data_IF_961352638577
#
_entry.id   IF_961352638577
#
_cell.length_a   1.000
_cell.length_b   1.000
_cell.length_c   1.000
_cell.angle_alpha   90.00
_cell.angle_beta   90.00
_cell.angle_gamma   90.00
#
_symmetry.space_group_name_H-M   'P 1'
#
loop_
_entity.id
_entity.type
_entity.pdbx_description
1 polymer ?
#
# COMPACT_ATOMS: atom_id res chain seq x y z
N UNK A 1 24.06 -11.71 5.33
CA UNK A 1 22.54 -11.36 4.62
C UNK A 1 23.15 -10.59 3.29
N UNK A 2 22.01 -10.96 2.24
CA UNK A 2 22.37 -9.92 0.77
C UNK A 2 21.91 -8.87 1.22
N UNK A 3 23.03 -7.80 0.41
CA UNK A 3 22.78 -6.33 0.38
C UNK A 3 21.74 -5.57 -0.37
N UNK A 4 21.30 -6.47 -1.08
CA UNK A 4 19.67 -6.43 -1.42
C UNK A 4 18.66 -6.73 -0.52
N UNK A 5 18.86 -7.64 0.35
CA UNK A 5 17.82 -8.39 1.21
C UNK A 5 18.01 -7.04 2.18
N UNK A 6 18.71 -6.40 3.03
CA UNK A 6 18.67 -5.37 3.67
C UNK A 6 18.29 -4.11 2.99
N UNK A 7 18.65 -4.18 1.95
CA UNK A 7 18.38 -2.95 1.35
C UNK A 7 16.40 -2.57 1.09
N UNK A 8 16.07 -4.18 0.79
CA UNK A 8 14.24 -4.11 0.92
C UNK A 8 13.56 -3.72 2.43
N UNK A 9 14.36 -4.57 3.28
CA UNK A 9 13.99 -4.19 4.24
C UNK A 9 13.95 -3.31 5.16
N UNK A 10 15.01 -2.39 5.17
CA UNK A 10 15.33 -0.79 5.32
C UNK A 10 13.80 -0.10 4.40
N UNK A 11 13.81 -0.20 3.43
CA UNK A 11 12.84 0.16 2.20
C UNK A 11 11.55 0.26 2.89
N UNK A 12 10.85 -1.46 3.40
CA UNK A 12 9.69 -1.38 4.00
C UNK A 12 9.66 -1.21 5.45
N UNK A 13 10.73 -0.30 5.95
CA UNK A 13 10.66 -0.23 7.54
C UNK A 13 10.57 1.08 7.41
N UNK A 14 10.81 1.77 6.26
CA UNK A 14 10.79 3.27 5.99
C UNK A 14 9.37 3.51 5.70
N UNK A 15 8.99 3.34 5.09
CA UNK A 15 7.57 3.29 4.10
C UNK A 15 6.58 2.57 5.46
N UNK A 16 6.94 1.62 6.35
CA UNK A 16 5.82 1.75 7.68
C UNK A 16 5.98 2.96 8.70
N UNK A 17 7.17 3.38 8.83
CA UNK A 17 7.43 4.49 9.93
C UNK A 17 6.75 5.95 9.09
N UNK A 18 6.51 6.24 7.70
CA UNK A 18 5.97 6.95 7.11
C UNK A 18 4.61 6.79 7.48
N UNK A 19 3.65 5.90 6.64
CA UNK A 19 2.32 5.14 7.33
C UNK A 19 1.49 5.87 8.11
N UNK A 20 2.79 4.95 9.42
CA UNK A 20 1.95 5.05 11.12
C UNK A 20 2.02 6.46 11.56
N UNK A 21 3.09 7.65 10.68
CA UNK A 21 2.31 9.20 11.07
C UNK A 21 1.37 9.89 10.11
N UNK A 22 0.35 9.44 9.09
CA UNK A 22 0.00 9.75 8.20
C UNK A 22 -1.43 9.30 8.17
N UNK A 23 -2.21 10.39 7.53
CA UNK A 23 -3.72 9.84 7.14
C UNK A 23 -4.34 9.87 6.12
N UNK A 24 -3.53 10.66 5.63
CA UNK A 24 -3.72 10.79 3.67
C UNK A 24 -2.74 10.39 3.02
N UNK A 25 -2.75 10.59 1.56
CA UNK A 25 -2.15 10.61 0.74
C UNK A 25 -0.97 12.09 0.72
N UNK A 26 -1.66 12.84 0.61
CA UNK A 26 -1.28 14.69 0.46
C UNK A 26 0.16 14.19 1.74
N UNK A 27 -0.08 14.01 3.15
CA UNK A 27 0.99 14.16 4.40
C UNK A 27 1.83 12.42 3.61
N UNK A 28 1.74 11.81 3.34
CA UNK A 28 2.20 10.59 2.81
C UNK A 28 3.56 10.83 2.02
N UNK A 29 3.21 11.48 0.91
CA UNK A 29 4.23 12.35 -0.15
C UNK A 29 4.79 13.34 0.74
N UNK A 30 4.48 14.51 1.33
CA UNK A 30 5.28 14.91 1.87
C UNK A 30 6.52 14.42 2.70
N UNK A 31 6.14 13.64 3.62
CA UNK A 31 6.76 12.53 4.63
C UNK A 31 7.80 12.12 3.56
N UNK A 32 7.42 11.21 2.30
CA UNK A 32 8.88 10.49 1.64
C UNK A 32 9.59 11.76 1.06
N UNK A 33 8.90 12.47 0.73
CA UNK A 33 10.05 14.17 0.42
C UNK A 33 10.80 14.45 0.86
N UNK A 34 10.52 14.35 2.59
CA UNK A 34 11.51 14.80 3.63
C UNK A 34 12.59 13.97 3.67
N UNK A 35 11.88 12.86 3.73
CA UNK A 35 12.94 11.12 3.69
C UNK A 35 14.10 11.17 2.45
N UNK A 36 13.51 11.34 1.55
CA UNK A 36 14.01 10.73 0.07
C UNK A 36 14.81 11.86 -0.93
N UNK A 37 15.47 12.27 -1.98
CA UNK A 37 15.90 13.13 -2.73
C UNK A 37 14.80 13.13 -3.71
N UNK A 38 14.66 13.58 -4.73
CA UNK A 38 13.94 14.10 -5.60
C UNK A 38 14.22 12.73 -6.89
N UNK A 39 14.99 12.39 -7.02
CA UNK A 39 15.89 11.73 -7.97
C UNK A 39 15.76 10.41 -7.40
N UNK A 40 15.58 10.27 -6.17
CA UNK A 40 15.46 8.51 -5.45
C UNK A 40 14.31 7.52 -6.33
N UNK A 41 14.58 6.43 -6.69
CA UNK A 41 13.99 5.60 -7.84
C UNK A 41 12.42 5.38 -6.21
N UNK A 42 12.47 5.34 -5.05
CA UNK A 42 11.65 4.99 -3.98
C UNK A 42 10.64 6.13 -3.99
N UNK A 43 10.73 7.41 -3.76
CA UNK A 43 10.10 8.51 -4.18
C UNK A 43 9.23 8.47 -5.41
N UNK A 44 10.10 8.30 -6.30
CA UNK A 44 9.32 8.18 -7.93
C UNK A 44 8.32 7.31 -8.01
N UNK A 45 8.94 6.21 -7.67
CA UNK A 45 7.60 4.67 -6.89
C UNK A 45 6.97 5.20 -6.82
N UNK A 46 6.64 5.97 -5.37
CA UNK A 46 5.16 6.49 -4.67
C UNK A 46 4.75 7.45 -5.34
N UNK A 47 5.26 8.25 -6.32
CA UNK A 47 4.55 9.40 -6.84
C UNK A 47 4.17 9.05 -8.59
N UNK A 48 4.39 7.87 -8.74
CA UNK A 48 3.83 7.16 -9.90
C UNK A 48 2.69 6.80 -9.87
N UNK A 49 1.91 7.75 -11.52
CA UNK A 49 0.27 7.54 -11.05
C UNK A 49 0.16 6.17 -11.23
N UNK A 50 -0.79 5.91 -10.54
CA UNK A 50 -1.23 4.05 -10.44
C UNK A 50 -2.06 3.94 -11.73
N UNK A 51 -0.81 3.70 -12.45
CA UNK A 51 -1.36 3.00 -13.82
C UNK A 51 -2.19 1.53 -13.94
N UNK A 52 -2.79 1.33 -13.62
CA UNK A 52 -3.75 0.04 -13.41
C UNK A 52 -3.37 -0.79 -12.05
N UNK A 53 -4.69 -1.36 -11.25
CA UNK A 53 -4.85 -2.33 -10.92
C UNK A 53 -3.71 -3.12 -9.75
N UNK A 54 -2.93 -2.89 -9.51
CA UNK A 54 -1.65 -3.49 -9.08
C UNK A 54 -1.72 -4.77 -8.41
N UNK A 55 -3.15 -4.97 -7.78
CA UNK A 55 -3.47 -6.26 -6.87
C UNK A 55 -5.15 -6.33 -7.60
N UNK A 56 -5.78 -7.73 -8.17
CA UNK A 56 -7.12 -7.77 -7.56
C UNK A 56 -7.33 -7.76 -6.48
N UNK A 57 -8.17 -6.79 -6.21
CA UNK A 57 -9.41 -6.92 -4.60
C UNK A 57 -9.63 -8.18 -4.85
N UNK A 58 -8.81 -9.43 -3.90
CA UNK A 58 -10.62 -10.46 -4.03
C UNK A 58 -10.85 -9.73 -3.36
N UNK A 59 -12.41 -9.74 -3.96
CA UNK A 59 -13.63 -9.71 -3.62
C UNK A 59 -14.21 -10.59 -2.27
N UNK A 60 -13.77 -10.58 -1.46
CA UNK A 60 -14.67 -11.13 0.03
C UNK A 60 -16.00 -11.33 0.09
N UNK A 61 -16.69 -12.10 -0.22
CA UNK A 61 -18.02 -12.36 0.48
C UNK A 61 -19.07 -11.47 -0.72
N UNK A 62 -19.80 -12.58 -1.18
CA UNK A 62 -21.24 -12.74 -1.35
C UNK A 62 -21.49 -13.94 -0.74
N UNK A 63 -21.99 -14.24 1.01
CA UNK A 63 -23.00 -15.48 1.72
C UNK A 63 -24.02 -14.65 0.79
N UNK A 64 -24.10 -16.12 0.11
CA UNK A 64 -26.12 -16.00 -0.11
C UNK A 64 -26.24 -17.51 1.25
N UNK A 65 -26.47 -16.65 1.92
CA UNK A 65 -27.44 -16.97 3.07
C UNK A 65 -28.99 -17.10 3.04
N UNK A 66 -29.30 -17.26 1.50
CA UNK A 66 -30.84 -17.54 1.73
C UNK A 66 -31.71 -18.06 2.16
N UNK A 67 -31.73 -18.06 3.44
CA UNK A 67 -32.89 -18.24 3.99
C UNK A 67 -34.31 -18.36 3.29
N UNK A 68 -35.23 -19.05 2.84
CA UNK A 68 -36.24 -19.07 2.15
C UNK A 68 -37.19 -20.27 2.72
N UNK A 69 -37.78 -20.16 4.14
CA UNK A 69 -38.51 -20.87 4.79
C UNK A 69 -39.88 -20.52 4.38
N UNK A 70 -40.44 -21.77 3.39
CA UNK A 70 -41.74 -21.64 3.28
C UNK A 70 -42.49 -22.63 3.44
N UNK A 71 -43.19 -22.67 4.79
CA UNK A 71 -44.20 -24.31 4.66
C UNK A 71 -45.35 -23.14 3.83
N UNK A 72 -45.94 -24.55 3.22
CA UNK A 72 -46.99 -25.06 2.78
C UNK A 72 -47.53 -26.03 2.19
#
# INVERSE_FOLDING_TARGET
>A
MSELRDYIEKYVQDLTDILERTTDDEAFLDLAEEKWKLDDPRLLAIKAPVSGQLFPVESEGTDKSDTDNEQN
#
